data_IF_249582254763
#
_entry.id   IF_249582254763
#
_cell.length_a   1.000
_cell.length_b   1.000
_cell.length_c   1.000
_cell.angle_alpha   90.00
_cell.angle_beta   90.00
_cell.angle_gamma   90.00
#
_symmetry.space_group_name_H-M   'P 1'
#
loop_
_entity.id
_entity.type
_entity.pdbx_description
1 polymer ?
#
# COMPACT_ATOMS: atom_id res chain seq x y z
N UNK A 1 9.98 3.72 -7.41
CA UNK A 1 8.84 4.52 -6.14
C UNK A 1 8.15 5.76 -6.30
N UNK A 2 6.71 5.88 -5.61
CA UNK A 2 6.04 7.00 -5.98
C UNK A 2 6.14 7.27 -4.54
N UNK A 3 6.12 8.93 -4.49
CA UNK A 3 5.53 9.22 -3.28
C UNK A 3 4.46 9.58 -2.74
N UNK A 4 3.54 9.43 -2.15
CA UNK A 4 1.90 9.68 -1.81
C UNK A 4 1.71 10.76 -1.06
N UNK A 5 1.83 12.05 -1.61
CA UNK A 5 1.81 12.72 -0.77
C UNK A 5 0.17 13.76 -0.25
N UNK A 6 -0.86 12.84 -0.60
CA UNK A 6 -2.16 13.18 -0.40
C UNK A 6 -2.12 12.51 1.02
N UNK A 7 -3.07 13.25 2.19
CA UNK A 7 -3.56 13.22 3.37
C UNK A 7 -4.95 12.55 3.20
N UNK A 8 -5.53 12.04 4.21
CA UNK A 8 -6.56 11.50 4.42
C UNK A 8 -7.61 11.51 5.26
N UNK A 9 -8.97 11.99 5.32
CA UNK A 9 -9.70 11.90 7.23
C UNK A 9 -10.26 10.62 7.49
N UNK A 10 -10.09 9.71 6.74
CA UNK A 10 -10.56 8.39 6.87
C UNK A 10 -9.56 7.36 6.60
N UNK A 11 -9.27 6.01 7.41
CA UNK A 11 -8.53 4.88 6.59
C UNK A 11 -8.57 4.36 5.34
N UNK A 12 -10.24 4.75 4.91
CA UNK A 12 -10.20 4.02 3.80
C UNK A 12 -9.79 4.90 2.29
N UNK A 13 -9.65 6.11 2.78
CA UNK A 13 -9.68 6.97 1.69
C UNK A 13 -7.86 7.03 1.77
N UNK A 14 -7.49 6.67 3.18
CA UNK A 14 -6.02 6.59 2.90
C UNK A 14 -5.22 5.37 2.46
N UNK A 15 -5.93 4.18 2.44
CA UNK A 15 -6.04 3.03 2.08
C UNK A 15 -6.07 3.17 0.33
N UNK A 16 -7.15 4.03 -0.11
CA UNK A 16 -7.50 4.15 -1.65
C UNK A 16 -6.04 5.21 -2.39
N UNK A 17 -5.53 6.01 -1.41
CA UNK A 17 -4.30 6.93 -1.88
C UNK A 17 -3.15 5.71 -2.12
N UNK A 18 -2.57 5.04 -0.93
CA UNK A 18 -2.14 4.19 -1.10
C UNK A 18 -2.03 3.07 -2.38
N UNK A 19 -3.08 2.59 -2.46
CA UNK A 19 -2.82 1.29 -3.51
C UNK A 19 -2.98 2.32 -4.75
N UNK A 20 -3.60 3.31 -4.90
CA UNK A 20 -3.46 4.05 -6.30
C UNK A 20 -1.92 4.95 -6.38
N UNK A 21 -0.97 4.88 -5.44
CA UNK A 21 0.04 5.31 -5.74
C UNK A 21 1.03 3.93 -5.74
N UNK A 22 0.95 2.45 -5.61
CA UNK A 22 1.28 1.11 -6.06
C UNK A 22 0.76 1.31 -7.34
N UNK A 23 -0.32 1.81 -7.38
CA UNK A 23 -1.00 1.49 -9.31
C UNK A 23 0.36 2.22 -10.11
N UNK A 24 0.40 3.64 -9.55
CA UNK A 24 1.30 4.40 -9.90
C UNK A 24 2.92 4.21 -10.65
N UNK A 25 3.52 3.10 -9.46
CA UNK A 25 4.46 2.43 -9.73
C UNK A 25 4.69 1.55 -10.24
N UNK A 26 3.43 1.16 -10.07
CA UNK A 26 3.47 -0.37 -11.16
C UNK A 26 3.70 0.11 -12.70
N UNK A 27 2.48 0.97 -13.26
CA UNK A 27 2.60 1.68 -14.80
C UNK A 27 3.82 2.35 -14.82
N UNK A 28 4.33 3.00 -14.26
CA UNK A 28 5.92 4.08 -14.25
C UNK A 28 7.01 2.74 -14.21
N UNK A 29 6.69 1.42 -13.66
CA UNK A 29 7.89 0.64 -13.86
C UNK A 29 7.58 -0.37 -14.97
N UNK A 30 6.62 -0.32 -15.53
CA UNK A 30 6.01 -1.33 -16.97
C UNK A 30 6.47 -0.81 -18.22
N UNK A 31 6.35 0.66 -18.39
CA UNK A 31 6.74 1.77 -19.66
C UNK A 31 7.59 2.08 -19.52
N UNK A 32 8.83 1.58 -18.48
CA UNK A 32 9.83 2.16 -18.50
C UNK A 32 9.90 4.07 -18.18
N UNK A 33 8.86 4.30 -17.69
CA UNK A 33 8.74 5.69 -17.62
C UNK A 33 7.79 6.86 -18.94
N UNK A 34 7.74 5.93 -19.79
CA UNK A 34 7.28 6.77 -21.26
C UNK A 34 6.47 5.89 -22.22
N UNK A 35 7.24 4.27 -22.06
CA UNK A 35 6.30 3.50 -23.67
C UNK A 35 4.94 3.37 -23.29
N UNK A 36 4.03 3.21 -23.92
CA UNK A 36 2.87 2.59 -23.78
C UNK A 36 2.69 1.91 -23.20
N UNK A 37 1.58 1.37 -22.32
CA UNK A 37 1.11 0.42 -21.54
C UNK A 37 0.70 -0.71 -22.40
N UNK A 38 1.05 -1.75 -22.67
CA UNK A 38 0.28 -3.25 -23.28
C UNK A 38 0.69 -4.56 -22.78
N UNK A 39 -0.68 -5.05 -23.45
CA UNK A 39 0.16 -6.57 -22.82
C UNK A 39 -0.56 -6.83 -21.82
N UNK A 40 0.10 -7.88 -20.87
CA UNK A 40 -0.08 -8.16 -19.49
C UNK A 40 -0.08 -7.46 -18.71
N UNK A 41 0.81 -6.13 -18.35
CA UNK A 41 0.89 -5.14 -17.60
C UNK A 41 -0.11 -4.30 -17.39
N UNK A 42 -0.98 -4.15 -18.59
CA UNK A 42 -2.41 -3.49 -18.99
C UNK A 42 -3.01 -4.36 -18.86
N UNK A 43 -3.76 -5.61 -18.73
CA UNK A 43 -4.02 -6.13 -17.69
C UNK A 43 -4.33 -5.78 -16.42
N UNK A 44 -3.14 -6.36 -15.42
CA UNK A 44 -2.91 -6.28 -14.44
C UNK A 44 -3.25 -4.66 -13.85
N UNK A 45 -3.30 -3.09 -15.01
CA UNK A 45 -3.88 -2.52 -14.12
C UNK A 45 -4.76 -1.90 -14.25
N UNK A 46 -5.63 -2.70 -14.92
CA UNK A 46 -7.06 -2.75 -15.40
C UNK A 46 -8.02 -3.35 -13.87
N UNK A 47 -7.06 -4.50 -13.34
CA UNK A 47 -7.80 -5.42 -12.24
C UNK A 47 -7.20 -5.30 -11.13
N UNK A 48 -6.06 -4.10 -11.32
CA UNK A 48 -5.39 -3.80 -9.78
C UNK A 48 -6.52 -3.55 -8.96
N UNK A 49 -7.35 -2.93 -8.98
CA UNK A 49 -8.75 -2.90 -7.71
C UNK A 49 -9.41 -3.95 -7.30
N UNK A 50 -9.76 -5.03 -8.37
CA UNK A 50 -10.30 -6.48 -8.28
C UNK A 50 -9.45 -7.19 -7.69
N UNK A 51 -7.97 -6.89 -7.80
CA UNK A 51 -7.07 -8.17 -7.39
C UNK A 51 -6.40 -7.16 -6.16
N UNK A 52 -7.09 -6.55 -5.47
CA UNK A 52 -6.18 -5.78 -4.07
C UNK A 52 -7.68 -6.27 -3.28
N UNK A 53 -7.67 -6.92 -2.02
CA UNK A 53 -8.17 -7.53 -0.57
C UNK A 53 -7.69 -6.66 0.02
N UNK A 54 -8.92 -5.81 0.30
CA UNK A 54 -8.90 -5.08 2.05
C UNK A 54 -9.68 -5.88 3.21
N UNK A 55 -8.73 -6.47 4.21
CA UNK A 55 -9.81 -7.30 4.98
C UNK A 55 -9.78 -6.16 6.53
N UNK A 56 -10.50 -6.17 7.27
CA UNK A 56 -10.92 -5.43 8.60
C UNK A 56 -10.54 -6.57 9.50
N UNK A 57 -8.99 -6.17 10.26
CA UNK A 57 -9.00 -7.12 11.83
C UNK A 57 -9.37 -6.14 12.65
N UNK A 58 -8.83 -6.78 13.80
CA UNK A 58 -9.34 -5.91 15.04
C UNK A 58 -7.98 -4.95 15.14
N UNK A 59 -6.32 -4.98 15.18
CA UNK A 59 -5.47 -4.11 15.34
C UNK A 59 -5.62 -3.27 13.87
N UNK A 60 -5.24 -4.23 12.90
CA UNK A 60 -4.42 -3.84 11.86
C UNK A 60 -6.02 -4.28 10.70
N UNK A 61 -5.94 -3.62 9.42
CA UNK A 61 -6.69 -3.38 8.06
C UNK A 61 -4.97 -4.22 7.66
N UNK A 62 -5.53 -5.42 7.07
CA UNK A 62 -4.63 -6.14 6.15
C UNK A 62 -5.12 -5.99 4.55
N UNK A 63 -3.81 -5.54 4.02
CA UNK A 63 -4.12 -5.32 2.35
C UNK A 63 -3.33 -6.36 2.12
N UNK A 64 -4.02 -7.36 0.98
CA UNK A 64 -3.22 -8.11 -0.25
C UNK A 64 -3.64 -7.45 -1.99
N UNK A 65 -2.46 -8.13 -2.05
CA UNK A 65 -2.79 -7.34 -3.46
C UNK A 65 -2.13 -9.03 -4.70
N UNK A 66 -3.25 -9.69 -5.16
CA UNK A 66 -3.21 -10.92 -5.67
C UNK A 66 -3.38 -11.75 -4.70
N UNK A 67 -2.28 -12.41 -4.45
CA UNK A 67 -1.82 -13.62 -3.45
C UNK A 67 -0.76 -13.58 -2.54
N UNK A 68 -0.31 -11.84 -2.80
CA UNK A 68 0.26 -11.54 -1.73
C UNK A 68 0.13 -10.47 -0.45
N UNK A 69 0.43 -10.30 0.88
CA UNK A 69 0.53 -9.56 1.26
C UNK A 69 1.07 -8.62 0.96
N UNK A 70 -0.17 -7.23 1.02
CA UNK A 70 1.22 -5.83 0.37
C UNK A 70 1.62 -5.25 1.65
N UNK A 71 0.72 -5.01 2.76
CA UNK A 71 0.94 -4.37 3.98
C UNK A 71 -0.09 -4.72 4.88
N UNK A 72 0.38 -3.83 6.00
CA UNK A 72 -0.85 -3.67 7.49
C UNK A 72 -1.11 -1.91 7.36
N UNK A 73 -2.36 -1.67 7.82
CA UNK A 73 -2.52 -0.57 8.61
C UNK A 73 -2.95 -0.37 9.93
N UNK A 74 -2.11 0.22 10.68
CA UNK A 74 -2.72 0.17 11.96
C UNK A 74 -4.12 1.07 12.36
N UNK A 75 -4.94 0.36 12.87
CA UNK A 75 -6.20 1.24 13.13
C UNK A 75 -6.26 1.77 14.57
N UNK A 76 -5.36 1.82 15.45
CA UNK A 76 -5.55 2.38 16.63
C UNK A 76 -3.59 2.76 17.15
N UNK A 77 -3.57 3.60 17.61
CA UNK A 77 -2.25 3.67 18.33
C UNK A 77 -2.21 3.17 19.22
N UNK A 78 -0.87 2.33 19.06
CA UNK A 78 -0.38 1.70 20.01
C UNK A 78 1.34 1.56 20.20
N UNK A 79 1.79 1.66 21.12
CA UNK A 79 3.56 1.77 21.52
C UNK A 79 3.58 2.82 21.09
N UNK A 80 4.55 2.71 19.98
CA UNK A 80 5.36 3.68 19.31
C UNK A 80 4.48 4.06 18.05
N UNK A 81 3.64 3.35 17.46
CA UNK A 81 2.82 3.05 16.44
C UNK A 81 1.87 3.96 16.38
N UNK A 82 1.40 5.06 15.52
CA UNK A 82 0.17 5.58 15.24
C UNK A 82 -0.89 5.11 14.23
N UNK A 83 -2.72 5.40 14.70
CA UNK A 83 -3.38 4.82 14.01
C UNK A 83 -2.72 5.28 11.62
N UNK A 84 -3.14 4.65 11.28
CA UNK A 84 -2.52 5.17 9.88
C UNK A 84 -1.45 4.77 9.27
N UNK A 85 -0.96 4.33 10.65
CA UNK A 85 0.63 4.04 9.89
C UNK A 85 0.96 2.90 9.17
N UNK A 86 1.32 2.45 8.33
CA UNK A 86 1.95 1.41 7.46
C UNK A 86 2.70 0.64 8.13
N UNK A 87 2.38 -0.66 7.83
CA UNK A 87 3.55 -1.94 8.26
C UNK A 87 4.10 -2.77 7.23
N UNK A 88 5.18 -2.88 7.07
CA UNK A 88 5.72 -4.17 6.32
C UNK A 88 4.56 -5.67 6.74
N UNK A 89 4.63 -6.47 5.66
CA UNK A 89 4.42 -7.70 6.39
C UNK A 89 5.91 -8.77 6.91
N UNK A 90 5.12 -9.42 8.09
CA UNK A 90 6.32 -10.58 8.72
C UNK A 90 6.00 -11.60 8.30
N UNK A 91 4.68 -11.77 7.54
CA UNK A 91 3.42 -13.02 7.37
C UNK A 91 2.32 -12.50 6.67
N UNK A 92 1.85 -13.68 6.94
CA UNK A 92 0.18 -13.94 5.97
C UNK A 92 -0.39 -12.74 7.10
N UNK A 93 -0.08 -13.29 8.43
CA UNK A 93 -1.39 -12.62 9.39
C UNK A 93 -0.47 -11.76 10.42
N UNK A 94 0.65 -11.35 10.17
CA UNK A 94 0.84 -10.28 10.75
C UNK A 94 1.85 -9.36 10.10
N UNK A 95 2.56 -8.22 10.52
CA UNK A 95 3.35 -7.28 10.10
C UNK A 95 4.45 -7.20 11.01
N UNK A 96 5.81 -6.49 10.49
CA UNK A 96 6.81 -6.88 11.52
C UNK A 96 6.36 -5.55 11.87
N UNK A 97 6.98 -4.95 13.32
CA UNK A 97 6.78 -4.34 14.49
C UNK A 97 8.18 -3.55 14.62
N UNK A 98 8.69 -3.36 13.73
CA UNK A 98 10.20 -2.52 14.01
C UNK A 98 10.15 -0.97 13.59
N UNK A 99 9.20 -0.18 13.52
CA UNK A 99 9.42 0.77 12.81
C UNK A 99 7.97 1.20 11.57
N UNK A 100 7.10 2.16 11.48
CA UNK A 100 6.45 2.51 10.59
C UNK A 100 7.14 2.56 9.16
N UNK A 101 6.04 2.68 7.75
CA UNK A 101 7.16 2.85 6.51
C UNK A 101 5.98 3.78 6.19
N UNK A 102 5.87 5.38 6.97
CA UNK A 102 4.71 5.92 6.42
C UNK A 102 3.35 6.05 6.75
N UNK A 103 2.50 6.63 6.76
CA UNK A 103 1.07 6.93 7.44
C UNK A 103 0.15 7.08 6.23
N UNK A 104 -0.97 6.49 6.52
CA UNK A 104 -1.70 6.68 5.31
C UNK A 104 -3.08 7.78 5.30
N UNK A 105 -2.85 8.52 6.45
CA UNK A 105 -3.59 10.04 6.85
C UNK A 105 -2.69 11.18 6.87
N UNK A 106 -1.80 10.92 7.31
CA UNK A 106 -0.66 12.25 6.87
C UNK A 106 -0.09 12.18 5.81
N UNK A 107 0.29 11.14 4.91
CA UNK A 107 0.92 11.66 3.76
C UNK A 107 1.99 11.59 3.72
N UNK A 108 2.84 11.79 2.56
CA UNK A 108 4.44 12.02 2.70
C UNK A 108 4.85 10.58 2.51
N UNK A 109 4.84 9.67 2.31
CA UNK A 109 5.70 8.05 2.20
C UNK A 109 5.82 7.90 0.64
N UNK A 110 7.01 7.01 0.45
CA UNK A 110 7.23 6.19 -0.29
C UNK A 110 6.54 4.80 -0.12
N UNK A 111 6.33 4.54 -1.20
CA UNK A 111 5.56 3.50 -1.89
C UNK A 111 5.68 2.73 -3.30
N UNK A 112 6.39 1.57 -3.12
CA UNK A 112 6.25 0.58 -4.52
C UNK A 112 5.12 -0.24 -4.82
N UNK A 113 5.32 -0.60 -5.91
CA UNK A 113 3.80 -1.72 -6.84
C UNK A 113 4.37 -2.74 -5.69
N UNK A 114 5.23 -3.31 -4.91
CA UNK A 114 5.77 -4.60 -5.07
C UNK A 114 5.60 -4.52 -3.09
N UNK A 115 4.74 -2.88 -2.25
CA UNK A 115 4.45 -3.16 -0.79
C UNK A 115 5.40 -1.64 0.02
N UNK A 116 5.50 -1.81 0.71
CA UNK A 116 6.34 -0.93 1.46
C UNK A 116 7.67 -1.07 1.46
N UNK A 117 8.66 0.02 1.65
CA UNK A 117 10.19 0.08 1.19
C UNK A 117 10.59 -0.93 2.54
N UNK A 118 11.75 -1.74 2.14
CA UNK A 118 12.33 -2.14 3.19
C UNK A 118 13.39 -1.27 3.92
N UNK A 119 13.41 -1.66 5.12
CA UNK A 119 14.86 -0.38 6.01
C UNK A 119 16.10 -0.36 5.75
#
# INVERSE_FOLDING_TARGET
>A
MTIVNQTADTLEQGVKNLMAGAKADYVKWSTLGGKELTGYCKEQVEKWDSNTKVSQGKKYIKIVQENGVFCFICKTDFKHFKKGDILKAAGYNAPALNQPRGNVLTGNYAIRWTGPLYL
#
